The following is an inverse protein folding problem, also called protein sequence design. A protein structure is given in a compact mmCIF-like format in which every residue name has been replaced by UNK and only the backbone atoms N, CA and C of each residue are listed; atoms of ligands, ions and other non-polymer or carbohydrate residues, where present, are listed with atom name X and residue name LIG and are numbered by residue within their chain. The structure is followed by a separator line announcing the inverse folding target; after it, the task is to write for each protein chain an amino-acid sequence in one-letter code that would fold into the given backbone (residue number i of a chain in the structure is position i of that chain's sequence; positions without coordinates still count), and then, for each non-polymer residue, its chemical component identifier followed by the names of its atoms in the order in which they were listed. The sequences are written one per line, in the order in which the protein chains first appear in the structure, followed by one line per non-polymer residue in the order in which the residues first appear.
data_IF_873076250781
#
_entry.id   IF_873076250781
#
_cell.length_a   1.000
_cell.length_b   1.000
_cell.length_c   1.000
_cell.angle_alpha   90.00
_cell.angle_beta   90.00
_cell.angle_gamma   90.00
#
_symmetry.space_group_name_H-M   'P 1'
#
loop_
_entity.id
_entity.type
_entity.pdbx_description
1 polymer ?
#
# COMPACT_ATOMS: atom_id res chain seq x y z
N UNK A 1 4.64 -40.83 -16.81
CA UNK A 1 5.44 -40.09 -17.10
C UNK A 1 6.01 -38.51 -16.03
N UNK A 2 6.95 -38.96 -15.08
CA UNK A 2 6.52 -37.77 -13.99
C UNK A 2 7.59 -36.55 -14.45
N UNK A 3 7.26 -35.06 -14.31
CA UNK A 3 7.85 -34.51 -14.71
C UNK A 3 8.71 -34.00 -13.31
N UNK A 4 9.47 -34.39 -13.32
CA UNK A 4 10.63 -33.88 -11.99
C UNK A 4 10.56 -32.57 -11.35
N UNK A 5 10.23 -31.98 -10.71
CA UNK A 5 10.51 -30.64 -10.52
C UNK A 5 12.06 -30.93 -9.74
N UNK A 6 13.07 -30.44 -9.88
CA UNK A 6 14.35 -30.61 -9.86
C UNK A 6 14.29 -28.90 -8.93
N UNK A 7 14.30 -29.56 -7.30
CA UNK A 7 14.78 -28.96 -6.88
C UNK A 7 16.10 -27.94 -7.09
N UNK A 8 16.26 -27.07 -7.34
CA UNK A 8 18.21 -26.55 -7.49
C UNK A 8 18.85 -27.26 -6.28
N UNK A 9 19.58 -27.87 -6.47
CA UNK A 9 20.81 -28.26 -6.04
C UNK A 9 22.04 -27.65 -5.08
N UNK A 10 22.62 -27.90 -3.82
CA UNK A 10 22.87 -26.99 -3.02
C UNK A 10 24.63 -27.03 -3.38
N UNK A 11 25.02 -25.89 -4.88
CA UNK A 11 25.62 -25.45 -5.29
C UNK A 11 25.91 -24.16 -5.20
N UNK A 12 26.84 -23.62 -4.32
CA UNK A 12 26.64 -22.02 -4.87
C UNK A 12 25.85 -21.05 -4.90
N UNK A 13 25.71 -20.63 -3.81
CA UNK A 13 24.83 -18.60 -3.95
C UNK A 13 26.68 -18.17 -3.56
N UNK A 14 26.75 -17.64 -5.21
CA UNK A 14 27.39 -17.13 -5.15
C UNK A 14 27.19 -15.64 -4.35
N UNK A 15 28.33 -15.18 -3.23
CA UNK A 15 28.21 -14.04 -2.55
C UNK A 15 27.75 -13.28 -2.85
N UNK A 16 26.31 -12.59 -2.72
CA UNK A 16 25.90 -11.43 -2.88
C UNK A 16 26.13 -10.59 -2.72
N UNK A 17 26.97 -9.98 -4.12
CA UNK A 17 27.70 -8.92 -3.99
C UNK A 17 26.21 -7.40 -4.04
N UNK A 18 26.28 -6.65 -3.04
CA UNK A 18 25.41 -5.47 -3.08
C UNK A 18 26.08 -4.55 -3.98
N UNK A 19 24.92 -3.77 -4.85
CA UNK A 19 25.39 -2.58 -5.93
C UNK A 19 25.69 -1.45 -4.18
N UNK A 20 26.56 -0.43 -4.95
CA UNK A 20 27.22 0.74 -4.02
C UNK A 20 25.58 1.28 -3.92
N UNK A 21 24.72 1.40 -4.22
CA UNK A 21 23.51 1.53 -3.92
C UNK A 21 22.63 0.96 -2.56
N UNK A 22 22.42 -0.38 -3.10
CA UNK A 22 22.16 -1.80 -2.00
C UNK A 22 23.31 -1.48 -0.86
N UNK A 23 24.60 -1.71 -1.30
CA UNK A 23 25.32 -1.64 -0.03
C UNK A 23 25.30 -0.15 0.93
N UNK A 24 25.01 0.78 1.00
CA UNK A 24 24.47 1.86 1.53
C UNK A 24 22.82 2.21 2.39
N UNK A 25 22.20 1.34 1.42
CA UNK A 25 21.03 0.79 2.63
C UNK A 25 21.28 -0.12 4.09
N UNK A 26 22.03 -1.52 3.47
CA UNK A 26 22.26 -1.97 3.89
C UNK A 26 23.48 -1.48 5.45
N UNK A 27 24.09 -0.77 4.86
CA UNK A 27 25.12 0.31 6.09
C UNK A 27 23.95 1.31 6.99
N UNK A 28 22.65 0.92 6.90
CA UNK A 28 22.03 1.57 8.02
C UNK A 28 21.72 0.87 9.24
N UNK A 29 22.49 2.45 9.98
CA UNK A 29 22.19 2.09 11.47
C UNK A 29 21.37 2.40 12.65
N UNK A 30 20.39 3.13 12.20
CA UNK A 30 19.09 3.68 12.84
C UNK A 30 18.75 4.97 12.37
N UNK A 31 17.66 4.88 12.96
CA UNK A 31 17.05 6.60 12.43
C UNK A 31 16.20 6.48 11.43
N UNK A 32 15.29 7.56 10.82
CA UNK A 32 14.27 7.07 9.53
C UNK A 32 14.96 7.11 8.65
N UNK A 33 14.87 6.04 7.62
CA UNK A 33 15.40 6.16 6.13
C UNK A 33 13.95 5.82 4.96
N UNK A 34 14.01 7.09 3.97
CA UNK A 34 13.45 6.45 2.50
C UNK A 34 14.17 6.55 1.45
N UNK A 35 13.73 5.75 1.11
CA UNK A 35 14.04 4.76 -0.06
C UNK A 35 13.35 5.19 -1.60
N UNK A 36 13.93 5.90 -2.25
CA UNK A 36 13.47 5.79 -3.72
C UNK A 36 13.81 5.24 -4.54
N UNK A 37 12.98 4.04 -5.05
CA UNK A 37 13.39 3.18 -6.04
C UNK A 37 13.08 3.08 -7.31
N UNK A 38 13.86 2.20 -8.71
CA UNK A 38 13.36 2.17 -9.85
C UNK A 38 12.31 0.85 -10.03
N UNK A 39 11.99 0.56 -11.06
CA UNK A 39 11.19 -1.05 -11.14
C UNK A 39 12.68 -1.67 -11.39
N UNK A 40 12.37 -2.83 -10.56
CA UNK A 40 13.60 -3.87 -11.10
C UNK A 40 15.31 -3.46 -10.30
N UNK A 41 14.45 -2.56 -9.24
CA UNK A 41 16.05 -2.05 -8.55
C UNK A 41 16.59 -3.22 -7.73
N UNK A 42 15.77 -4.23 -7.27
CA UNK A 42 16.09 -5.01 -6.22
C UNK A 42 15.56 -4.80 -4.74
N UNK A 43 14.84 -3.91 -4.36
CA UNK A 43 14.15 -3.08 -3.37
C UNK A 43 13.73 -4.37 -2.30
N UNK A 44 13.04 -5.10 -2.98
CA UNK A 44 12.32 -6.52 -2.14
C UNK A 44 13.82 -7.32 -1.64
N UNK A 45 14.48 -7.45 -2.28
CA UNK A 45 15.82 -8.38 -1.94
C UNK A 45 16.40 -7.96 -0.78
N UNK A 46 16.84 -6.20 -1.35
CA UNK A 46 17.54 -5.54 -0.04
C UNK A 46 16.92 -4.95 1.18
N UNK A 47 15.38 -5.00 0.69
CA UNK A 47 15.12 -4.94 2.40
C UNK A 47 14.86 -5.95 3.30
N UNK A 48 14.25 -7.48 2.80
CA UNK A 48 14.67 -8.78 3.18
C UNK A 48 15.80 -9.26 3.64
N UNK A 49 17.06 -8.85 3.44
CA UNK A 49 18.66 -8.78 3.58
C UNK A 49 18.88 -7.91 4.69
N UNK A 50 18.22 -6.75 4.13
CA UNK A 50 18.67 -5.54 5.72
C UNK A 50 17.60 -5.95 6.98
N UNK A 51 16.25 -6.71 6.63
CA UNK A 51 15.71 -7.49 7.82
C UNK A 51 16.62 -8.32 8.52
N UNK A 52 17.03 -9.08 7.64
CA UNK A 52 18.01 -10.05 8.36
C UNK A 52 19.01 -9.57 9.06
N UNK A 53 19.76 -9.14 8.71
CA UNK A 53 20.95 -8.18 9.89
C UNK A 53 20.16 -7.26 10.54
N UNK A 54 18.80 -6.83 10.42
CA UNK A 54 18.41 -5.94 12.29
C UNK A 54 18.30 -7.48 12.92
N UNK A 55 17.30 -8.75 12.62
CA UNK A 55 17.88 -9.88 13.26
C UNK A 55 18.37 -9.85 14.16
N UNK A 56 19.71 -10.20 13.48
CA UNK A 56 21.35 -10.24 13.61
C UNK A 56 21.75 -9.29 15.08
N UNK A 57 21.47 -8.48 14.80
CA UNK A 57 21.79 -7.16 15.65
C UNK A 57 20.54 -7.44 16.66
N UNK A 58 19.49 -7.28 16.97
CA UNK A 58 18.80 -7.65 18.09
C UNK A 58 18.87 -8.92 18.94
N UNK A 59 19.29 -9.63 17.99
CA UNK A 59 20.05 -11.29 18.58
C UNK A 59 21.27 -10.89 19.14
N UNK A 60 22.28 -10.20 19.00
CA UNK A 60 23.46 -10.27 19.82
C UNK A 60 22.87 -9.25 21.09
N UNK A 61 22.05 -8.05 21.01
CA UNK A 61 21.80 -7.23 22.32
C UNK A 61 20.76 -7.53 23.40
N UNK A 62 20.28 -9.34 22.57
CA UNK A 62 19.69 -9.82 23.95
C UNK A 62 18.78 -10.85 23.07
N UNK A 63 17.98 -11.44 24.47
CA UNK A 63 16.48 -12.58 24.05
C UNK A 63 15.93 -11.70 22.91
N UNK A 64 15.21 -12.43 22.04
CA UNK A 64 14.43 -12.14 20.87
C UNK A 64 12.81 -12.51 21.36
N UNK A 65 12.62 -12.70 22.47
CA UNK A 65 11.34 -13.48 22.80
C UNK A 65 10.71 -12.31 23.09
N UNK A 66 10.67 -10.96 23.53
CA UNK A 66 9.63 -9.61 23.07
C UNK A 66 10.32 -8.89 22.23
N UNK A 67 11.03 -8.94 21.08
CA UNK A 67 11.77 -8.07 20.22
C UNK A 67 11.65 -8.86 18.84
N UNK A 68 11.07 -8.01 17.84
CA UNK A 68 11.15 -8.58 16.35
C UNK A 68 11.20 -7.13 15.32
N UNK A 69 11.88 -7.44 13.98
CA UNK A 69 11.47 -6.69 13.05
C UNK A 69 10.52 -6.81 12.68
N UNK A 70 9.81 -5.28 12.37
CA UNK A 70 8.43 -5.14 11.98
C UNK A 70 8.49 -5.15 10.19
N UNK A 71 8.27 -5.91 8.74
CA UNK A 71 8.01 -5.40 8.04
C UNK A 71 6.59 -5.28 7.38
N UNK A 72 6.22 -4.75 7.39
CA UNK A 72 4.53 -4.12 6.25
C UNK A 72 5.08 -4.15 4.88
N UNK A 73 4.05 -4.36 4.44
CA UNK A 73 3.76 -4.38 2.65
C UNK A 73 2.38 -4.34 1.97
N UNK A 74 2.02 -4.27 0.79
CA UNK A 74 0.60 -3.90 0.39
C UNK A 74 -0.31 -5.48 0.26
N UNK A 75 0.77 -6.63 -0.66
CA UNK A 75 -0.46 -7.42 -0.57
C UNK A 75 0.11 -9.15 0.23
N UNK A 76 -0.41 -9.99 0.14
CA UNK A 76 -0.28 -11.29 0.71
C UNK A 76 0.71 -12.25 0.19
N UNK A 77 0.93 -11.90 -1.14
CA UNK A 77 2.27 -12.34 -2.03
C UNK A 77 3.20 -11.62 -1.72
N UNK A 78 3.13 -10.38 -1.20
CA UNK A 78 4.53 -10.11 -0.81
C UNK A 78 4.77 -10.60 0.32
N UNK A 79 3.99 -10.30 1.19
CA UNK A 79 4.16 -11.00 2.61
C UNK A 79 4.72 -12.59 2.45
N UNK A 80 4.47 -13.48 1.75
CA UNK A 80 5.22 -15.16 1.70
C UNK A 80 6.24 -14.62 1.08
N UNK A 81 6.47 -13.46 0.07
CA UNK A 81 7.84 -13.72 -0.74
C UNK A 81 8.70 -13.23 0.53
N UNK A 82 8.74 -12.02 1.15
CA UNK A 82 9.44 -11.39 2.26
C UNK A 82 9.48 -12.41 3.25
N UNK A 83 8.91 -13.12 3.78
CA UNK A 83 9.23 -14.33 4.80
C UNK A 83 9.92 -15.37 4.33
N UNK A 84 9.72 -15.91 3.35
CA UNK A 84 10.47 -16.88 2.61
C UNK A 84 12.07 -16.53 2.72
N UNK A 85 12.40 -15.02 2.04
CA UNK A 85 13.70 -14.45 1.72
C UNK A 85 14.63 -14.42 2.97
N UNK A 86 13.64 -13.76 4.03
CA UNK A 86 14.73 -13.53 5.10
C UNK A 86 14.59 -15.03 6.28
N UNK A 87 13.47 -15.70 6.03
CA UNK A 87 13.96 -16.72 6.61
C UNK A 87 14.98 -17.86 5.97
N UNK A 88 15.28 -17.62 4.37
CA UNK A 88 16.84 -17.75 3.86
C UNK A 88 17.86 -17.65 4.22
N UNK A 89 17.77 -15.85 4.24
CA UNK A 89 18.87 -15.45 4.84
C UNK A 89 19.07 -15.52 6.64
N UNK A 90 18.21 -15.40 7.23
CA UNK A 90 18.46 -15.26 8.85
C UNK A 90 18.82 -17.15 8.88
N UNK A 91 18.49 -18.19 8.54
CA UNK A 91 18.82 -19.34 8.25
C UNK A 91 19.96 -19.73 8.34
N UNK A 92 20.51 -19.49 6.91
CA UNK A 92 21.78 -19.83 6.18
C UNK A 92 22.87 -18.48 6.50
N UNK A 93 22.93 -17.33 7.26
CA UNK A 93 24.16 -16.40 7.30
C UNK A 93 23.96 -16.60 8.94
N UNK A 94 23.04 -16.37 9.58
CA UNK A 94 22.80 -16.19 11.23
C UNK A 94 22.66 -17.65 12.21
N UNK A 95 22.32 -18.76 11.14
CA UNK A 95 22.01 -20.32 12.06
C UNK A 95 20.73 -20.28 12.88
N UNK A 96 19.81 -18.93 12.91
CA UNK A 96 18.67 -18.81 13.74
C UNK A 96 17.28 -19.92 12.43
N UNK A 97 16.67 -20.26 13.30
CA UNK A 97 15.03 -20.40 12.59
C UNK A 97 14.54 -19.80 12.05
N UNK A 98 13.85 -20.33 10.69
CA UNK A 98 13.13 -19.56 10.01
C UNK A 98 11.78 -18.43 10.82
N UNK A 99 11.33 -17.67 10.61
CA UNK A 99 9.97 -17.27 11.38
C UNK A 99 10.70 -16.80 12.80
N UNK A 100 11.64 -16.35 13.66
CA UNK A 100 12.28 -16.17 14.88
C UNK A 100 12.89 -14.87 14.83
N UNK A 101 12.44 -14.00 15.29
CA UNK A 101 12.80 -12.09 15.42
C UNK A 101 12.38 -11.18 14.60
N UNK A 102 11.67 -11.64 13.82
CA UNK A 102 10.73 -10.98 12.52
C UNK A 102 9.18 -11.13 12.47
N UNK A 103 8.60 -10.39 11.80
CA UNK A 103 7.19 -10.37 12.05
C UNK A 103 7.01 -9.69 10.61
N UNK A 104 6.46 -10.50 9.51
CA UNK A 104 5.66 -10.21 8.11
C UNK A 104 4.10 -9.95 8.13
N UNK A 105 3.59 -8.66 7.76
CA UNK A 105 2.88 -8.54 7.40
C UNK A 105 1.96 -7.35 6.48
N UNK A 106 1.16 -7.13 5.77
CA UNK A 106 -0.06 -6.30 5.58
C UNK A 106 -0.14 -5.59 6.26
N UNK A 107 -0.45 -4.08 5.90
CA UNK A 107 -1.02 -2.63 6.72
C UNK A 107 -1.49 -3.27 7.08
N UNK A 108 -2.87 -3.92 6.32
CA UNK A 108 -3.85 -4.07 6.97
C UNK A 108 -3.97 -5.52 8.16
N UNK A 109 -3.09 -6.54 7.89
CA UNK A 109 -3.12 -7.70 8.79
C UNK A 109 -2.00 -7.26 9.86
N UNK A 110 -1.78 -6.12 9.68
CA UNK A 110 -0.82 -5.38 11.22
C UNK A 110 -1.80 -4.71 11.91
N UNK A 111 -2.86 -3.93 11.38
CA UNK A 111 -3.84 -3.24 11.97
C UNK A 111 -4.95 -4.53 12.47
N UNK A 112 -5.46 -5.32 11.87
CA UNK A 112 -6.26 -6.52 12.27
C UNK A 112 -5.15 -6.68 13.75
N UNK A 113 -3.84 -7.59 13.55
CA UNK A 113 -2.88 -7.92 15.16
C UNK A 113 -3.77 -6.74 16.12
N UNK A 114 -3.44 -5.80 15.56
CA UNK A 114 -3.01 -4.75 17.02
C UNK A 114 -4.76 -4.82 17.65
N UNK A 115 -5.79 -4.31 16.72
CA UNK A 115 -7.15 -4.49 16.85
C UNK A 115 -7.49 -5.78 18.22
N UNK A 116 -7.17 -7.25 17.18
CA UNK A 116 -7.36 -8.35 18.25
C UNK A 116 -6.74 -8.56 19.49
N UNK A 117 -5.52 -8.08 19.61
CA UNK A 117 -4.99 -7.83 20.67
C UNK A 117 -5.58 -7.74 21.87
N UNK A 118 -6.43 -6.49 21.79
CA UNK A 118 -7.04 -5.62 23.01
C UNK A 118 -8.67 -5.08 21.95
N UNK A 119 -9.33 -5.92 21.74
CA UNK A 119 -10.24 -5.49 20.94
C UNK A 119 -11.27 -4.56 21.64
N UNK A 120 -11.80 -4.97 23.14
CA UNK A 120 -12.32 -3.79 24.05
C UNK A 120 -11.97 -2.59 24.33
N UNK A 121 -10.67 -2.03 23.31
CA UNK A 121 -10.12 -0.74 23.65
C UNK A 121 -11.58 -0.18 22.65
N UNK A 122 -11.84 -1.02 21.87
CA UNK A 122 -12.47 0.06 20.73
C UNK A 122 -13.73 -0.54 20.38
N UNK A 123 -14.14 -1.00 21.48
CA UNK A 123 -15.78 -1.19 21.46
C UNK A 123 -16.38 -2.85 20.81
N UNK A 124 -15.11 -3.47 20.44
CA UNK A 124 -15.33 -4.84 19.62
C UNK A 124 -15.45 -5.80 20.94
N UNK A 125 -15.95 -6.91 20.18
CA UNK A 125 -16.22 -8.16 21.16
C UNK A 125 -14.86 -8.58 20.75
N UNK A 126 -14.39 -9.90 21.17
CA UNK A 126 -13.45 -10.51 20.97
C UNK A 126 -13.52 -11.59 19.69
N UNK A 127 -14.72 -11.28 19.30
CA UNK A 127 -15.01 -12.74 17.95
C UNK A 127 -16.00 -11.79 17.27
N UNK A 128 -15.34 -10.17 16.68
CA UNK A 128 -15.68 -9.40 15.86
C UNK A 128 -15.48 -10.20 14.27
N UNK A 129 -16.44 -10.08 13.08
CA UNK A 129 -16.30 -10.57 11.98
C UNK A 129 -15.56 -9.58 11.13
N UNK A 130 -14.71 -9.72 10.29
CA UNK A 130 -14.14 -8.98 9.06
C UNK A 130 -14.96 -8.90 8.10
N UNK A 131 -15.61 -8.29 6.80
CA UNK A 131 -16.10 -8.33 6.00
C UNK A 131 -15.46 -8.05 5.05
N UNK A 132 -15.26 -9.01 3.31
CA UNK A 132 -14.59 -8.75 2.97
C UNK A 132 -14.98 -7.50 1.57
N UNK A 133 -13.94 -7.33 0.48
CA UNK A 133 -14.59 -6.36 -0.17
C UNK A 133 -16.12 -6.07 -0.53
N UNK A 134 -15.80 -7.63 -1.08
CA UNK A 134 -17.29 -7.75 -2.22
C UNK A 134 -18.67 -7.48 -1.30
N UNK A 135 -18.21 -8.03 -0.39
CA UNK A 135 -19.64 -8.24 0.92
C UNK A 135 -20.23 -6.74 1.15
N UNK A 136 -19.04 -5.95 1.61
CA UNK A 136 -18.76 -4.53 1.70
C UNK A 136 -19.72 -3.59 0.37
N UNK A 137 -19.15 -3.84 -0.38
CA UNK A 137 -19.70 -3.20 -2.12
C UNK A 137 -20.82 -3.35 -2.16
N UNK A 138 -21.26 -5.04 -1.85
CA UNK A 138 -22.95 -5.61 -1.60
C UNK A 138 -23.77 -4.81 -0.75
N UNK A 139 -23.20 -4.92 0.23
CA UNK A 139 -23.92 -3.56 1.30
C UNK A 139 -24.12 -2.09 1.40
N UNK A 140 -22.86 -1.61 0.84
CA UNK A 140 -22.75 -0.51 0.48
C UNK A 140 -24.21 0.11 -0.81
N UNK A 141 -23.99 -0.71 -1.54
CA UNK A 141 -25.03 -0.87 -2.99
C UNK A 141 -26.42 -1.23 -2.61
N UNK A 142 -26.82 -1.69 -1.53
CA UNK A 142 -28.22 -2.16 -0.94
C UNK A 142 -28.68 -0.72 -0.77
N UNK A 143 -27.79 0.07 0.17
CA UNK A 143 -28.36 1.50 1.35
C UNK A 143 -28.11 2.05 -0.01
N UNK A 144 -27.50 2.55 -0.88
CA UNK A 144 -27.33 3.46 -1.99
C UNK A 144 -29.41 3.53 -2.86
N UNK A 145 -29.29 1.89 -2.97
CA UNK A 145 -30.70 1.94 -3.98
C UNK A 145 -31.90 2.02 -2.99
N UNK A 146 -31.66 1.67 -1.41
CA UNK A 146 -32.77 1.63 -0.28
C UNK A 146 -33.32 3.23 -0.34
N UNK A 147 -31.56 4.48 -0.37
CA UNK A 147 -31.94 5.81 -0.63
C UNK A 147 -32.43 6.13 -1.71
N UNK A 148 -32.43 5.59 -3.03
CA UNK A 148 -32.83 6.38 -4.26
C UNK A 148 -34.10 5.77 -4.42
N UNK A 149 -34.77 4.33 -3.83
CA UNK A 149 -36.31 4.39 -3.85
C UNK A 149 -36.74 5.32 -3.41
N UNK A 150 -36.45 6.04 -2.21
CA UNK A 150 -37.41 7.54 -1.41
C UNK A 150 -37.11 8.43 -1.82
N UNK A 151 -35.71 8.62 -2.46
CA UNK A 151 -35.44 9.90 -3.11
C UNK A 151 -35.21 9.72 -4.88
N UNK A 152 -36.19 9.36 -5.73
CA UNK A 152 -36.06 9.13 -6.87
C UNK A 152 -35.68 10.51 -7.62
N UNK A 153 -35.96 11.68 -7.26
CA UNK A 153 -35.53 12.88 -8.51
C UNK A 153 -34.17 13.21 -7.67
N UNK A 154 -33.77 12.70 -6.87
CA UNK A 154 -32.53 12.90 -6.26
C UNK A 154 -31.20 13.62 -7.49
N UNK A 155 -31.01 12.83 -8.41
CA UNK A 155 -30.07 12.99 -10.22
C UNK A 155 -30.83 13.88 -11.11
N UNK A 156 -31.71 14.13 -10.96
CA UNK A 156 -32.29 15.16 -12.18
C UNK A 156 -32.22 16.33 -12.08
N UNK A 157 -31.78 16.95 -11.25
CA UNK A 157 -30.91 18.02 -11.42
C UNK A 157 -30.01 18.60 -12.37
N UNK A 158 -28.68 17.05 -12.08
CA UNK A 158 -27.81 16.86 -12.47
C UNK A 158 -27.26 16.23 -14.14
N UNK A 159 -29.02 15.53 -14.81
CA UNK A 159 -29.27 14.85 -16.20
C UNK A 159 -29.41 16.01 -16.89
N UNK A 160 -28.87 15.45 -18.23
CA UNK A 160 -29.28 16.82 -19.51
C UNK A 160 -31.08 16.38 -19.53
N UNK A 161 -31.61 17.14 -20.06
CA UNK A 161 -32.63 16.38 -20.19
C UNK A 161 -33.22 15.58 -21.52
N UNK A 162 -32.65 15.89 -22.02
CA UNK A 162 -32.45 14.35 -23.62
C UNK A 162 -32.15 13.45 -22.73
N UNK A 163 -31.90 12.86 -21.79
CA UNK A 163 -31.69 11.75 -21.28
C UNK A 163 -32.76 11.24 -20.20
N UNK A 164 -33.51 12.52 -19.83
CA UNK A 164 -34.70 12.42 -18.61
C UNK A 164 -35.55 11.64 -19.59
N UNK A 165 -36.23 11.68 -20.91
CA UNK A 165 -36.64 10.71 -21.51
C UNK A 165 -36.68 9.44 -22.12
N UNK A 166 -35.65 9.35 -21.81
CA UNK A 166 -34.72 7.98 -21.76
C UNK A 166 -34.29 7.23 -20.70
N UNK A 167 -34.94 7.79 -19.31
CA UNK A 167 -34.05 7.13 -18.23
C UNK A 167 -33.92 5.20 -17.84
N UNK A 168 -34.70 4.59 -18.59
CA UNK A 168 -34.15 3.28 -18.49
C UNK A 168 -32.61 3.04 -19.06
N UNK A 169 -32.51 3.65 -19.95
CA UNK A 169 -30.81 3.89 -20.92
C UNK A 169 -29.73 4.21 -19.90
N UNK A 170 -29.99 5.02 -18.85
CA UNK A 170 -29.56 5.94 -18.09
C UNK A 170 -28.89 5.45 -16.21
N UNK A 171 -29.76 4.40 -16.26
CA UNK A 171 -29.90 4.01 -14.27
C UNK A 171 -28.84 3.04 -14.24
N UNK A 172 -28.46 2.46 -14.88
CA UNK A 172 -27.63 1.67 -14.66
C UNK A 172 -26.10 2.68 -14.39
N UNK A 173 -25.73 3.71 -15.18
CA UNK A 173 -24.56 4.47 -15.21
C UNK A 173 -24.46 5.36 -13.72
N UNK A 174 -26.15 5.32 -13.76
CA UNK A 174 -26.32 6.43 -12.51
C UNK A 174 -26.66 5.86 -11.20
N UNK A 175 -26.57 4.45 -11.14
CA UNK A 175 -26.48 3.78 -9.85
C UNK A 175 -24.76 3.87 -9.96
N UNK A 176 -23.96 3.35 -10.47
CA UNK A 176 -22.78 2.86 -10.39
C UNK A 176 -22.17 4.61 -10.17
N UNK A 177 -22.50 5.82 -10.76
CA UNK A 177 -22.00 7.25 -10.62
C UNK A 177 -22.40 7.50 -8.79
N UNK A 178 -23.65 6.68 -8.14
CA UNK A 178 -24.04 7.24 -7.05
C UNK A 178 -23.23 5.98 -6.12
N UNK A 179 -22.87 5.08 -6.45
CA UNK A 179 -21.66 3.86 -5.45
C UNK A 179 -20.38 4.41 -5.78
N UNK A 180 -20.39 5.00 -6.28
CA UNK A 180 -18.76 5.98 -6.26
C UNK A 180 -18.63 6.80 -5.68
N UNK A 181 -19.75 7.77 -5.60
CA UNK A 181 -20.11 9.21 -4.81
C UNK A 181 -20.13 8.63 -3.67
N UNK A 182 -21.12 7.73 -3.01
CA UNK A 182 -21.03 7.15 -1.75
C UNK A 182 -19.88 6.59 -1.07
N UNK A 183 -19.21 5.78 -2.00
CA UNK A 183 -17.77 5.32 -1.52
C UNK A 183 -16.67 6.98 -1.09
N UNK A 184 -16.70 7.34 -2.18
CA UNK A 184 -16.03 8.84 -1.86
C UNK A 184 -16.07 9.40 -0.88
N UNK A 185 -17.70 9.71 -0.35
CA UNK A 185 -18.01 10.23 1.10
C UNK A 185 -17.45 9.27 1.88
N UNK A 186 -18.16 8.04 2.52
CA UNK A 186 -17.49 6.98 3.23
C UNK A 186 -15.58 6.68 3.51
N UNK A 187 -15.12 6.73 2.39
CA UNK A 187 -13.61 7.03 2.43
C UNK A 187 -13.60 8.07 2.91
N UNK A 188 -13.68 9.52 3.19
CA UNK A 188 -13.38 10.47 3.38
C UNK A 188 -13.70 10.73 4.80
N UNK A 189 -15.05 10.60 5.01
CA UNK A 189 -15.29 10.29 6.44
C UNK A 189 -14.46 9.23 7.35
N UNK A 190 -13.93 8.13 6.80
CA UNK A 190 -12.76 7.42 7.37
C UNK A 190 -12.01 8.02 7.64
N UNK A 191 -11.00 8.91 6.49
CA UNK A 191 -9.90 9.43 6.46
C UNK A 191 -9.78 9.86 7.32
N UNK A 192 -11.10 11.21 7.62
CA UNK A 192 -11.30 12.08 9.04
C UNK A 192 -11.58 11.72 10.13
N UNK A 193 -11.54 10.29 10.16
CA UNK A 193 -11.82 9.81 11.40
C UNK A 193 -12.89 10.19 12.04
N UNK A 194 -13.69 10.25 11.14
CA UNK A 194 -15.29 11.13 11.82
C UNK A 194 -16.15 10.44 11.51
N UNK A 195 -17.65 10.68 12.40
CA UNK A 195 -18.68 9.73 12.82
C UNK A 195 -19.59 10.00 11.57
N UNK A 196 -20.51 9.38 10.71
CA UNK A 196 -21.62 10.16 9.56
C UNK A 196 -22.56 11.52 10.49
N UNK A 197 -22.69 11.29 11.86
CA UNK A 197 -23.73 11.95 12.29
C UNK A 197 -22.91 13.37 12.82
N UNK A 198 -21.44 13.20 12.94
CA UNK A 198 -20.86 14.55 13.07
C UNK A 198 -20.98 15.00 11.76
N UNK A 199 -20.47 14.51 10.82
CA UNK A 199 -20.59 15.00 9.67
C UNK A 199 -22.11 15.88 9.05
N UNK A 200 -22.76 15.17 9.13
CA UNK A 200 -24.18 15.15 9.15
C UNK A 200 -24.30 16.34 10.18
N UNK A 201 -23.93 16.77 11.48
CA UNK A 201 -24.28 17.92 12.35
C UNK A 201 -23.74 19.52 11.75
N UNK A 202 -22.38 19.09 11.15
CA UNK A 202 -20.87 19.95 10.81
C UNK A 202 -22.18 20.95 9.71
N UNK A 203 -22.76 20.09 8.60
CA UNK A 203 -23.16 19.89 7.10
C UNK A 203 -24.40 20.83 7.41
N UNK A 204 -25.66 20.88 8.35
CA UNK A 204 -26.51 21.50 8.92
C UNK A 204 -26.20 22.59 9.41
N UNK A 205 -24.74 23.51 9.96
CA UNK A 205 -24.29 24.33 10.03
C UNK A 205 -23.77 25.20 8.64
N UNK A 206 -23.68 24.61 7.50
CA UNK A 206 -23.72 25.35 6.35
C UNK A 206 -24.59 26.08 5.59
N UNK A 207 -24.52 27.01 5.14
CA UNK A 207 -25.52 27.42 4.36
C UNK A 207 -25.64 26.93 3.20
N UNK A 208 -26.75 26.67 2.66
CA UNK A 208 -26.96 25.65 1.16
C UNK A 208 -27.60 24.47 1.35
N UNK A 209 -27.57 24.34 0.26
CA UNK A 209 -28.41 22.56 -0.12
C UNK A 209 -27.14 21.90 -0.61
N UNK A 210 -26.98 20.72 -0.13
CA UNK A 210 -25.95 19.76 -0.70
C UNK A 210 -26.64 18.42 -0.61
N UNK A 211 -27.59 18.10 -1.97
CA UNK A 211 -27.88 17.00 -2.25
C UNK A 211 -27.30 15.46 -2.35
N UNK A 212 -26.34 16.08 -2.89
CA UNK A 212 -25.16 14.62 -2.87
C UNK A 212 -24.28 14.25 -2.03
N UNK A 213 -23.91 15.18 -1.40
CA UNK A 213 -23.17 15.07 -0.08
C UNK A 213 -24.36 14.25 0.92
N UNK A 214 -25.72 14.95 1.24
CA UNK A 214 -26.63 14.43 2.19
C UNK A 214 -26.64 12.96 2.09
N UNK A 215 -26.80 12.15 0.23
CA UNK A 215 -27.31 11.27 -0.29
C UNK A 215 -26.05 9.76 0.54
N UNK A 216 -24.88 10.74 0.13
CA UNK A 216 -23.41 10.13 0.77
C UNK A 216 -23.57 9.89 2.14
N UNK A 217 -23.55 10.81 2.69
CA UNK A 217 -23.69 10.62 4.71
C UNK A 217 -24.94 9.64 4.93
N UNK A 218 -26.01 9.63 4.14
CA UNK A 218 -26.96 8.44 4.16
C UNK A 218 -26.67 7.39 4.07
N UNK A 219 -26.33 7.04 2.75
CA UNK A 219 -25.43 5.57 2.54
C UNK A 219 -24.28 5.26 3.91
N UNK A 220 -23.49 6.14 3.85
CA UNK A 220 -22.52 5.89 4.89
C UNK A 220 -22.63 5.75 6.30
N UNK A 221 -23.94 6.02 6.76
CA UNK A 221 -24.45 5.90 8.05
C UNK A 221 -25.58 4.71 8.37
N UNK A 222 -26.18 4.37 6.79
CA UNK A 222 -26.93 3.23 7.20
C UNK A 222 -25.80 1.56 6.76
N UNK A 223 -24.87 2.13 5.81
CA UNK A 223 -23.32 1.24 5.71
C UNK A 223 -22.76 0.68 7.61
N UNK A 224 -22.81 1.49 7.86
CA UNK A 224 -21.82 1.71 9.32
C UNK A 224 -22.96 1.17 10.23
N UNK A 225 -23.83 1.81 10.17
CA UNK A 225 -25.15 0.39 11.24
C UNK A 225 -25.34 -0.53 10.92
N UNK A 226 -25.14 -1.42 9.29
CA UNK A 226 -25.17 -2.23 8.78
C UNK A 226 -24.14 -3.69 9.63
N UNK A 227 -22.93 -2.71 9.32
CA UNK A 227 -21.84 -3.58 9.84
C UNK A 227 -21.95 -3.58 11.35
N UNK A 228 -22.47 -2.73 12.18
CA UNK A 228 -22.98 -2.51 13.34
C UNK A 228 -23.33 -3.62 13.91
N UNK A 229 -24.54 -3.55 13.61
CA UNK A 229 -25.74 -4.94 13.74
C UNK A 229 -25.07 -6.25 13.76
N UNK A 230 -24.46 -6.50 12.79
CA UNK A 230 -23.31 -7.91 12.48
C UNK A 230 -22.11 -8.25 12.97
N UNK A 231 -21.96 -7.20 14.39
CA UNK A 231 -20.83 -7.14 15.05
C UNK A 231 -19.59 -7.65 13.66
N UNK A 232 -19.32 -6.56 13.39
CA UNK A 232 -18.39 -6.68 11.70
C UNK A 232 -17.92 -5.45 11.78
N UNK A 233 -16.81 -5.26 11.20
CA UNK A 233 -16.20 -4.54 10.82
C UNK A 233 -15.44 -4.21 9.01
N UNK A 234 -15.00 -3.47 8.35
CA UNK A 234 -14.60 -3.80 7.11
C UNK A 234 -13.14 -3.79 7.23
N UNK A 235 -12.05 -3.74 5.94
CA UNK A 235 -10.84 -3.46 5.75
C UNK A 235 -10.62 -1.73 6.19
N UNK A 236 -11.12 -1.24 5.53
CA UNK A 236 -11.03 0.73 6.50
C UNK A 236 -11.10 0.82 7.89
N UNK A 237 -12.02 0.31 8.28
CA UNK A 237 -12.48 0.52 9.69
C UNK A 237 -11.30 0.17 10.71
N UNK A 238 -10.52 -1.18 9.76
CA UNK A 238 -9.56 -1.52 11.17
C UNK A 238 -7.94 -0.80 11.34
N UNK A 239 -7.89 -0.03 10.39
CA UNK A 239 -6.72 1.24 10.48
C UNK A 239 -7.11 2.33 11.15
N UNK A 240 -8.27 2.60 11.33
CA UNK A 240 -9.15 3.51 11.91
C UNK A 240 -9.19 2.94 13.38
N UNK A 241 -9.90 1.99 13.57
CA UNK A 241 -9.68 1.34 14.88
C UNK A 241 -8.13 0.77 15.36
N UNK A 242 -7.30 0.73 15.17
CA UNK A 242 -6.03 0.32 15.35
C UNK A 242 -5.47 1.72 15.98
N UNK A 243 -4.94 2.47 14.66
CA UNK A 243 -4.84 4.24 15.61
C UNK A 243 -5.85 4.49 16.87
N UNK A 244 -7.26 4.28 16.87
CA UNK A 244 -8.48 4.31 17.86
C UNK A 244 -7.65 3.69 19.15
N UNK A 245 -7.22 2.51 19.14
CA UNK A 245 -6.82 1.40 20.26
C UNK A 245 -5.12 1.88 20.91
N UNK A 246 -4.26 2.63 19.75
CA UNK A 246 -3.36 3.00 20.12
C UNK A 246 -3.71 4.44 21.18
N UNK A 247 -4.27 5.02 20.17
CA UNK A 247 -4.48 6.30 21.37
C UNK A 247 -5.15 6.31 22.41
N UNK A 248 -5.94 5.15 22.74
CA UNK A 248 -6.91 4.76 23.76
C UNK A 248 -6.20 4.03 24.77
N UNK A 249 -4.60 3.65 24.92
CA UNK A 249 -3.80 2.91 25.86
C UNK A 249 -2.60 2.95 25.37
N UNK A 250 -1.83 3.80 26.22
CA UNK A 250 -0.36 4.12 25.84
C UNK A 250 0.73 3.17 26.93
N UNK A 251 0.42 2.39 27.54
CA UNK A 251 1.21 1.35 27.88
C UNK A 251 0.97 -0.07 26.70
N UNK A 252 -0.38 -0.21 26.20
CA UNK A 252 -0.24 -1.08 25.14
C UNK A 252 0.85 -0.56 23.70
N UNK A 253 0.86 0.83 23.28
CA UNK A 253 1.21 1.02 22.43
C UNK A 253 2.78 1.39 22.61
N UNK A 254 3.46 1.55 24.39
CA UNK A 254 4.89 1.38 24.28
C UNK A 254 5.02 -0.05 24.08
N UNK A 255 4.08 -0.62 24.99
CA UNK A 255 4.54 -2.44 24.55
C UNK A 255 4.86 -2.98 23.13
N UNK A 256 3.96 -2.50 22.20
CA UNK A 256 4.09 -2.66 20.40
C UNK A 256 5.34 -2.01 20.05
N UNK A 257 5.47 -0.70 20.54
CA UNK A 257 7.11 -0.38 19.87
C UNK A 257 8.15 -0.81 20.21
N UNK A 258 8.25 -1.62 21.90
CA UNK A 258 9.41 -2.36 22.12
C UNK A 258 9.54 -3.47 21.69
N UNK A 259 8.14 -3.97 21.04
CA UNK A 259 8.15 -5.36 20.52
C UNK A 259 9.02 -5.03 19.07
N UNK A 260 8.11 -3.72 18.09
CA UNK A 260 8.98 -3.48 17.34
C UNK A 260 10.28 -2.22 17.02
N UNK A 261 11.10 -2.56 17.59
CA UNK A 261 11.93 -2.01 17.60
C UNK A 261 12.47 -1.02 16.31
N UNK A 262 12.52 -1.83 15.23
CA UNK A 262 12.33 -1.61 13.46
C UNK A 262 11.53 -2.01 12.65
N UNK A 263 11.09 -0.47 11.74
CA UNK A 263 9.54 -1.02 10.82
C UNK A 263 10.05 -0.64 9.80
N UNK A 264 10.17 -1.74 9.07
CA UNK A 264 10.57 -1.40 7.41
C UNK A 264 9.13 -1.51 6.47
N UNK A 265 8.85 -0.80 6.11
CA UNK A 265 7.81 -0.83 4.78
C UNK A 265 8.29 -1.01 3.19
N UNK A 266 7.54 -1.80 3.01
CA UNK A 266 7.79 -2.02 1.30
C UNK A 266 6.49 -1.34 0.29
N UNK A 267 7.07 -0.96 -0.61
CA UNK A 267 5.75 -0.35 -1.51
C UNK A 267 4.94 0.76 -0.75
N UNK A 268 5.91 1.61 0.01
CA UNK A 268 5.46 2.93 0.25
C UNK A 268 4.70 3.82 -0.18
N UNK A 269 4.70 3.67 -1.52
CA UNK A 269 3.86 4.94 -2.69
C UNK A 269 2.89 4.61 -2.60
N UNK A 270 2.08 3.26 -1.99
CA UNK A 270 0.94 3.43 -2.46
C UNK A 270 -0.14 3.11 -0.35
N UNK A 271 1.23 3.77 0.38
CA UNK A 271 0.09 4.08 1.54
C UNK A 271 -0.52 5.32 2.06
N UNK A 272 -1.72 4.96 2.57
CA UNK A 272 -2.64 5.95 3.05
C UNK A 272 -2.34 6.80 4.36
N UNK A 273 -2.87 8.37 4.42
CA UNK A 273 -2.36 9.32 5.31
C UNK A 273 -2.41 8.16 6.68
N UNK A 274 -3.50 7.38 7.29
CA UNK A 274 -3.67 6.86 8.15
C UNK A 274 -2.60 5.46 8.11
N UNK A 275 -2.40 4.87 7.26
CA UNK A 275 -1.44 4.02 7.41
C UNK A 275 0.11 4.76 7.86
N UNK A 276 0.29 5.60 7.29
CA UNK A 276 1.51 6.39 7.46
C UNK A 276 1.67 6.83 9.27
N UNK A 277 0.00 6.86 9.49
CA UNK A 277 -0.12 7.50 11.11
C UNK A 277 0.40 6.59 11.98
N UNK A 278 -0.39 5.33 11.84
CA UNK A 278 -0.39 4.47 12.38
C UNK A 278 1.43 3.74 13.00
N UNK A 279 2.17 3.67 11.67
CA UNK A 279 3.70 3.09 11.29
C UNK A 279 4.57 4.71 12.21
N UNK A 280 3.47 5.56 12.33
CA UNK A 280 4.56 6.88 12.60
C UNK A 280 4.06 6.62 13.98
N UNK A 281 3.64 6.20 14.81
CA UNK A 281 2.61 6.17 16.40
C UNK A 281 3.75 4.63 16.83
N UNK A 282 3.88 3.53 16.05
CA UNK A 282 4.29 2.44 16.11
C UNK A 282 6.17 2.78 16.27
N UNK A 283 6.54 3.50 15.71
CA UNK A 283 8.19 3.76 15.40
C UNK A 283 8.38 5.14 16.04
N UNK A 284 7.70 6.31 17.16
CA UNK A 284 7.70 7.19 17.50
C UNK A 284 9.02 7.07 18.63
N UNK A 285 8.86 5.84 19.62
CA UNK A 285 9.39 5.66 20.53
C UNK A 285 11.21 5.35 20.48
N UNK A 286 11.50 4.57 19.17
CA UNK A 286 13.09 4.36 18.61
C UNK A 286 13.57 4.67 17.73
N UNK A 287 12.51 5.62 16.85
CA UNK A 287 13.11 6.47 15.50
C UNK A 287 13.19 5.35 13.92
N UNK A 288 13.62 4.05 14.43
CA UNK A 288 14.30 3.22 12.87
C UNK A 288 12.86 3.21 12.26
N UNK A 289 12.83 3.57 11.35
CA UNK A 289 11.74 3.18 10.19
C UNK A 289 12.25 3.39 8.82
N UNK A 290 11.90 2.53 8.08
CA UNK A 290 12.30 2.34 6.84
C UNK A 290 11.80 2.42 5.95
N UNK A 291 11.26 3.04 4.69
CA UNK A 291 10.27 3.22 4.06
C UNK A 291 10.75 3.45 2.40
N UNK A 292 10.47 2.75 1.56
CA UNK A 292 10.75 1.82 0.12
C UNK A 292 10.28 1.61 -0.59
N UNK A 293 9.74 2.70 -1.97
CA UNK A 293 8.79 2.74 -2.70
C UNK A 293 9.16 3.33 -4.39
N UNK A 294 8.73 3.21 -5.40
CA UNK A 294 8.96 3.66 -6.22
C UNK A 294 7.70 4.61 -6.47
N UNK A 295 7.91 6.08 -6.38
CA UNK A 295 7.15 7.10 -6.81
C UNK A 295 6.49 6.93 -7.91
N UNK A 296 7.41 6.32 -9.66
CA UNK A 296 6.20 5.77 -10.60
C UNK A 296 5.96 4.11 -10.50
N UNK A 297 5.40 4.19 -9.68
CA UNK A 297 4.60 2.69 -9.34
C UNK A 297 2.96 3.16 -8.94
N UNK A 298 3.23 3.94 -8.49
CA UNK A 298 1.61 4.31 -7.54
C UNK A 298 0.50 4.29 -8.56
N UNK A 299 -0.43 3.09 -8.94
CA UNK A 299 -0.98 2.83 -9.66
C UNK A 299 -2.26 2.64 -8.72
N UNK A 300 -2.53 2.68 -7.54
CA UNK A 300 -3.79 2.81 -6.82
C UNK A 300 -4.49 3.71 -6.37
N UNK A 301 -3.86 5.22 -6.39
CA UNK A 301 -4.16 6.20 -5.94
C UNK A 301 -5.59 7.05 -6.67
N UNK A 302 -6.16 5.96 -7.84
CA UNK A 302 -7.23 6.51 -8.28
C UNK A 302 -8.72 5.75 -7.42
N UNK A 303 -8.05 4.82 -6.81
CA UNK A 303 -9.59 4.26 -6.49
C UNK A 303 -9.16 4.03 -4.79
N UNK A 304 -8.14 4.17 -4.41
CA UNK A 304 -7.69 4.04 -3.23
C UNK A 304 -7.29 5.40 -2.07
N UNK A 305 -7.17 5.30 -1.00
CA UNK A 305 -6.83 6.53 -0.02
C UNK A 305 -4.85 7.03 -0.19
N UNK A 306 -4.33 6.20 -0.99
CA UNK A 306 -3.12 5.77 -1.15
C UNK A 306 -2.77 7.15 -1.98
N UNK A 307 -1.50 7.52 -1.90
CA UNK A 307 -0.60 8.58 -1.98
C UNK A 307 0.74 8.87 -2.12
N UNK A 308 1.63 9.33 -3.29
CA UNK A 308 2.76 8.69 -3.54
C UNK A 308 3.66 10.48 -2.68
N UNK A 309 2.66 11.27 -2.38
CA UNK A 309 3.21 12.40 -1.49
C UNK A 309 3.77 12.14 -0.37
N UNK A 310 3.36 11.02 0.39
CA UNK A 310 3.42 10.70 2.14
C UNK A 310 5.08 10.18 1.85
N UNK A 311 5.21 9.28 0.50
CA UNK A 311 6.27 9.04 0.55
C UNK A 311 7.66 10.28 0.05
N UNK A 312 7.36 10.74 -0.77
CA UNK A 312 8.04 11.97 -1.25
C UNK A 312 8.57 12.92 -0.28
N UNK A 313 7.15 13.09 1.00
CA UNK A 313 7.48 14.12 1.99
C UNK A 313 7.98 13.58 2.96
N UNK A 314 8.40 12.24 3.04
CA UNK A 314 9.36 11.14 4.04
C UNK A 314 10.59 11.39 3.71
N UNK A 315 10.95 11.65 2.50
CA UNK A 315 12.42 11.61 1.86
C UNK A 315 12.45 12.88 2.33
N UNK A 316 11.99 14.05 1.51
CA UNK A 316 11.98 15.44 1.87
C UNK A 316 12.37 15.47 3.15
N UNK A 317 11.39 14.37 4.37
CA UNK A 317 11.95 15.41 5.70
C UNK A 317 13.08 15.03 6.50
N UNK A 318 13.62 14.21 6.13
CA UNK A 318 14.59 13.19 6.62
C UNK A 318 16.21 12.92 5.28
N UNK A 319 16.27 14.00 4.71
CA UNK A 319 17.44 14.40 3.52
C UNK A 319 18.94 13.51 3.67
N UNK A 320 19.39 13.39 4.66
CA UNK A 320 20.53 12.97 5.41
C UNK A 320 20.38 11.43 5.36
N UNK A 321 19.07 10.60 5.48
CA UNK A 321 19.02 9.77 5.62
C UNK A 321 18.32 9.00 3.99
N UNK A 322 18.01 10.30 3.08
CA UNK A 322 17.48 9.66 2.28
C UNK A 322 18.41 9.00 1.07
N UNK A 323 17.80 7.53 0.82
CA UNK A 323 18.38 7.05 -0.32
C UNK A 323 18.57 6.59 -2.30
N UNK A 324 18.86 6.45 -2.77
CA UNK A 324 18.38 6.04 -3.76
C UNK A 324 18.67 4.81 -4.39
N UNK A 325 17.87 3.20 -4.82
CA UNK A 325 18.17 2.22 -5.59
C UNK A 325 18.26 2.84 -7.34
N UNK A 326 18.61 3.18 -8.08
CA UNK A 326 18.62 3.98 -9.28
C UNK A 326 19.03 2.59 -10.17
N UNK A 327 20.03 1.67 -9.93
CA UNK A 327 20.48 0.21 -10.92
C UNK A 327 19.20 -0.77 -10.93
N UNK A 328 18.61 -0.87 -12.83
CA UNK A 328 18.38 -2.27 -12.53
C UNK A 328 18.36 -2.90 -13.68
N UNK A 329 18.68 -3.75 -12.91
CA UNK A 329 18.92 -5.35 -14.11
C UNK A 329 17.62 -6.35 -14.62
N UNK A 330 16.80 -5.86 -14.34
CA UNK A 330 15.39 -6.95 -14.69
C UNK A 330 15.13 -6.50 -16.84
N UNK A 331 15.16 -5.40 -16.90
CA UNK A 331 15.27 -5.46 -18.31
C UNK A 331 16.39 -4.46 -19.46
N UNK A 332 16.33 -5.16 -20.40
CA UNK A 332 17.36 -4.49 -21.44
C UNK A 332 17.09 -3.30 -21.77
N UNK A 333 18.60 -3.02 -22.10
CA UNK A 333 18.49 -1.39 -22.40
C UNK A 333 17.64 -0.53 -23.34
N UNK A 334 17.41 -0.89 -24.22
CA UNK A 334 16.34 -0.24 -25.17
C UNK A 334 14.93 -0.30 -24.15
N UNK A 335 14.58 -1.04 -23.45
CA UNK A 335 13.40 -0.73 -22.57
C UNK A 335 13.49 0.48 -21.28
N UNK A 336 14.88 0.14 -20.95
CA UNK A 336 15.05 1.07 -19.98
C UNK A 336 15.44 2.76 -20.62
N UNK A 337 15.83 2.62 -21.97
CA UNK A 337 15.56 4.01 -22.26
C UNK A 337 14.31 4.56 -22.85
N UNK A 338 13.39 3.67 -23.08
CA UNK A 338 11.97 3.87 -23.37
C UNK A 338 11.61 4.31 -22.13
N UNK A 339 11.65 4.04 -21.22
CA UNK A 339 10.86 4.23 -19.88
C UNK A 339 10.99 5.34 -18.70
N UNK A 340 12.75 5.52 -19.57
CA UNK A 340 13.58 7.17 -19.36
C UNK A 340 12.85 8.38 -20.02
N UNK A 341 12.34 8.29 -21.31
CA UNK A 341 11.95 8.75 -22.15
C UNK A 341 10.53 9.15 -21.37
N UNK A 342 9.86 8.14 -21.38
CA UNK A 342 8.37 8.89 -21.16
C UNK A 342 8.51 9.01 -19.39
N UNK A 343 9.41 9.35 -18.99
CA UNK A 343 9.51 10.44 -17.24
C UNK A 343 9.79 12.03 -18.33
N UNK A 344 10.44 11.92 -19.25
CA UNK A 344 10.79 13.00 -19.71
C UNK A 344 10.00 13.36 -20.80
N UNK A 345 9.31 12.58 -21.11
CA UNK A 345 8.34 13.16 -22.08
C UNK A 345 6.86 13.85 -21.35
N UNK A 346 6.51 13.02 -20.40
CA UNK A 346 5.28 13.11 -19.06
C UNK A 346 5.59 14.92 -18.52
N UNK A 347 7.03 14.95 -18.43
CA UNK A 347 7.05 16.21 -17.80
C UNK A 347 7.23 17.71 -18.72
N UNK A 348 8.01 17.72 -19.89
CA UNK A 348 7.95 18.53 -20.68
C UNK A 348 7.53 18.45 -21.68
N UNK A 349 6.61 17.46 -22.54
CA UNK A 349 6.23 17.21 -23.91
C UNK A 349 4.75 16.59 -23.79
N UNK A 350 4.24 16.76 -22.71
CA UNK A 350 3.00 15.97 -22.90
C UNK A 350 2.00 17.42 -22.79
N UNK A 351 1.23 17.17 -23.89
CA UNK A 351 0.17 18.43 -24.24
C UNK A 351 -0.65 18.72 -22.93
N UNK A 352 -1.36 18.10 -22.58
CA UNK A 352 -2.17 18.29 -21.21
C UNK A 352 -2.35 17.72 -19.85
N UNK A 353 -0.96 17.06 -19.52
CA UNK A 353 -0.59 15.74 -18.60
C UNK A 353 -0.12 17.23 -17.27
N UNK A 354 -1.37 16.82 -16.04
CA UNK A 354 -1.40 17.95 -15.12
C UNK A 354 0.45 16.88 -14.08
N UNK A 355 1.20 18.33 -13.93
CA UNK A 355 2.15 18.37 -13.34
C UNK A 355 2.13 17.02 -12.32
N UNK A 356 1.25 17.06 -10.93
CA UNK A 356 0.67 16.28 -10.02
C UNK A 356 0.88 14.48 -10.52
N UNK A 357 0.87 14.03 -12.54
CA UNK A 357 0.34 12.84 -12.85
C UNK A 357 1.67 12.81 -13.81
N UNK A 358 2.66 13.42 -14.05
CA UNK A 358 3.83 13.54 -14.51
C UNK A 358 5.40 12.33 -14.15
N UNK A 359 5.42 11.73 -14.25
CA UNK A 359 6.41 10.90 -14.14
C UNK A 359 7.41 11.71 -13.27
N UNK A 360 8.60 11.18 -12.03
CA UNK A 360 9.61 11.98 -11.65
C UNK A 360 10.77 10.70 -11.66
N UNK A 361 11.66 11.96 -11.51
CA UNK A 361 13.34 10.97 -11.07
C UNK A 361 13.70 10.71 -9.85
N UNK A 362 13.69 9.69 -9.77
CA UNK A 362 15.64 9.34 -10.90
C UNK A 362 14.84 8.49 -11.74
N UNK A 363 16.12 8.49 -13.24
CA UNK A 363 15.68 7.54 -14.17
C UNK A 363 16.35 6.49 -13.92
N UNK A 364 15.97 5.59 -14.79
CA UNK A 364 16.34 3.82 -14.50
C UNK A 364 18.03 3.94 -15.43
N UNK A 365 19.13 3.39 -14.20
CA UNK A 365 20.23 3.41 -14.82
C UNK A 365 20.47 1.89 -14.77
N UNK A 366 21.38 1.65 -15.94
CA UNK A 366 21.74 0.18 -15.92
C UNK A 366 22.54 -0.71 -14.96
N UNK A 367 22.85 -1.60 -15.17
CA UNK A 367 23.64 -2.07 -13.81
C UNK A 367 24.95 -1.92 -14.30
N UNK A 368 26.07 -1.69 -13.27
CA UNK A 368 27.20 -1.84 -13.74
C UNK A 368 27.86 -2.72 -14.45
N UNK A 369 29.18 -2.62 -15.04
CA UNK A 369 29.69 -4.24 -15.61
C UNK A 369 30.18 -4.85 -14.41
N UNK A 370 30.20 -6.36 -14.25
CA UNK A 370 30.24 -7.14 -13.67
C UNK A 370 29.01 -7.71 -12.61
N UNK A 371 28.33 -6.70 -12.80
CA UNK A 371 26.80 -7.30 -11.42
C UNK A 371 26.73 -8.98 -12.38
N UNK A 372 26.15 -9.11 -11.15
CA UNK A 372 25.70 -11.04 -10.96
C UNK A 372 24.60 -10.94 -11.78
N UNK A 373 23.70 -9.72 -11.51
CA UNK A 373 22.51 -9.74 -12.92
C UNK A 373 22.51 -8.29 -13.65
N UNK A 374 23.26 -8.86 -14.47
CA UNK A 374 23.82 -7.89 -16.00
C UNK A 374 22.16 -7.81 -16.76
N UNK A 375 21.82 -6.50 -16.84
CA UNK A 375 20.98 -6.16 -18.00
C UNK A 375 21.18 -7.73 -19.43
N UNK A 376 19.90 -7.78 -19.45
CA UNK A 376 19.62 -8.42 -20.94
C UNK A 376 20.03 -8.36 -21.95
N UNK A 377 20.64 -8.51 -22.44
CA UNK A 377 20.85 -9.08 -24.06
C UNK A 377 19.48 -8.75 -24.77
N UNK A 378 19.33 -7.26 -25.07
CA UNK A 378 17.89 -6.96 -26.12
C UNK A 378 18.37 -7.89 -27.58
N UNK A 379 18.92 -8.76 -28.38
CA UNK A 379 19.42 -9.25 -29.27
C UNK A 379 19.04 -8.03 -30.68
N UNK A 380 19.26 -9.29 -31.52
CA UNK A 380 18.63 -8.22 -32.55
C UNK A 380 16.72 -8.07 -32.72
N UNK A 381 16.58 -7.11 -32.74
CA UNK A 381 14.98 -7.12 -32.57
C UNK A 381 14.47 -7.59 -34.42
N UNK A 382 13.84 -8.80 -34.19
CA UNK A 382 13.06 -9.38 -35.09
C UNK A 382 12.22 -8.29 -35.70
N UNK A 383 11.75 -7.84 -36.65
CA UNK A 383 10.85 -7.29 -36.99
C UNK A 383 9.50 -8.03 -38.14
N UNK A 384 8.67 -7.99 -37.01
CA UNK A 384 7.76 -9.29 -37.66
C UNK A 384 6.66 -8.46 -38.28
N UNK A 385 7.15 -7.97 -39.96
CA UNK A 385 5.65 -7.82 -40.37
C UNK A 385 4.05 -9.05 -40.98
N UNK A 386 3.25 -8.60 -40.19
CA UNK A 386 1.88 -9.20 -40.34
C UNK A 386 0.89 -8.57 -41.30
N UNK A 387 0.67 -9.23 -42.19
CA UNK A 387 -0.22 -8.79 -43.51
C UNK A 387 -1.66 -9.12 -43.08
N UNK A 388 -1.69 -9.45 -41.84
CA UNK A 388 -3.17 -9.53 -41.46
C UNK A 388 -3.21 -8.69 -40.10
N UNK A 389 -4.86 -8.16 -39.43
CA UNK A 389 -4.56 -7.36 -38.44
C UNK A 389 -4.51 -8.88 -37.58
N UNK A 390 -3.74 -8.83 -36.45
CA UNK A 390 -4.00 -10.33 -35.28
C UNK A 390 -4.84 -9.33 -34.34
N UNK A 391 -5.70 -10.63 -33.88
CA UNK A 391 -6.79 -10.68 -33.03
C UNK A 391 -5.81 -10.66 -31.61
N UNK A 392 -6.18 -10.54 -30.32
CA UNK A 392 -5.43 -10.82 -29.34
C UNK A 392 -5.42 -11.91 -28.85
N UNK A 393 -6.05 -12.95 -29.07
CA UNK A 393 -5.79 -14.59 -29.27
C UNK A 393 -4.57 -14.69 -30.16
#
# INVERSE_FOLDING_TARGET
MSEDHVLPSSESIHAFVPRPAQARILAYSGGPMGVSAVPGSGKTFTLSLLAAQLVERLASEGPLDEREVLVVTFTNSAVENFRNRIGTFVRQEQGLLPGVGYRVRTLHGLAHDIVRERPALVGLSESFDIIDERTANETKRDAALAYLRTHPDLFAPYIKPEFLQNFRRIERYLLDDAIDLANLVIRVGKELQVEPHELQAQLRHQSGTWPLLDFGLHVYADYQRSLFIRGAVDFDDLIVLALRALDADEDYLIRLQDRWPFVLEDEAQDSSALQEEMLRRLTARHGNWVRVGDPNQAINTTFTSADTRFLQQFIARYPEQARDLPNSGRSALPIIEIANYLIDWSRSRHPVLPEVLALAPPHILPTPPGDPQPNPDPGEPALYFFDRAMTPE
#
